data_IF_164596604076
#
_entry.id   IF_164596604076
#
_cell.length_a   1.000
_cell.length_b   1.000
_cell.length_c   1.000
_cell.angle_alpha   90.00
_cell.angle_beta   90.00
_cell.angle_gamma   90.00
#
_symmetry.space_group_name_H-M   'P 1'
#
loop_
_entity.id
_entity.type
_entity.pdbx_description
1 polymer ?
#
# COMPACT_ATOMS: atom_id res chain seq x y z
N UNK A 1 12.42 1.24 -25.65
CA UNK A 1 13.14 0.19 -26.76
C UNK A 1 14.54 0.00 -26.28
N UNK A 2 15.46 0.94 -25.81
CA UNK A 2 16.94 0.55 -25.48
C UNK A 2 17.03 -0.58 -24.91
N UNK A 3 16.75 -0.27 -23.87
CA UNK A 3 16.96 -2.06 -22.51
C UNK A 3 15.98 -3.27 -22.88
N UNK A 4 14.86 -3.29 -23.84
CA UNK A 4 14.70 -4.38 -24.07
C UNK A 4 15.04 -4.48 -25.33
N UNK A 5 15.45 -4.06 -26.30
CA UNK A 5 16.10 -4.77 -27.28
C UNK A 5 18.22 -4.90 -27.42
N UNK A 6 18.10 -4.81 -26.21
CA UNK A 6 19.95 -4.85 -26.41
C UNK A 6 20.04 -6.13 -25.95
N UNK A 7 20.74 -6.95 -26.98
CA UNK A 7 21.29 -8.37 -26.56
C UNK A 7 22.09 -8.29 -25.15
N UNK A 8 22.36 -9.40 -24.31
CA UNK A 8 23.12 -9.77 -23.33
C UNK A 8 24.79 -9.35 -23.92
N UNK A 9 25.36 -9.68 -24.48
CA UNK A 9 26.94 -8.75 -25.04
C UNK A 9 27.13 -7.71 -24.50
N UNK A 10 25.91 -6.79 -24.68
CA UNK A 10 26.28 -5.60 -24.05
C UNK A 10 26.07 -5.04 -23.13
N UNK A 11 24.98 -6.25 -21.94
CA UNK A 11 24.86 -5.14 -20.85
C UNK A 11 25.63 -4.81 -19.73
N UNK A 12 27.20 -5.36 -19.69
CA UNK A 12 28.08 -4.68 -19.04
C UNK A 12 28.85 -3.74 -19.54
N UNK A 13 28.68 -3.71 -20.81
CA UNK A 13 29.48 -2.55 -22.11
C UNK A 13 28.75 -1.64 -22.24
N UNK A 14 27.34 -1.29 -22.04
CA UNK A 14 26.91 -0.18 -22.31
C UNK A 14 25.39 0.13 -21.52
N UNK A 15 25.06 -1.27 -21.12
CA UNK A 15 23.23 -0.85 -20.13
C UNK A 15 23.90 -0.35 -18.54
N UNK A 16 24.49 -1.46 -18.20
CA UNK A 16 25.30 -0.81 -16.72
C UNK A 16 25.81 -0.02 -16.60
N UNK A 17 26.80 0.90 -17.36
CA UNK A 17 27.30 2.14 -17.39
C UNK A 17 26.31 3.12 -17.52
N UNK A 18 25.32 2.84 -18.31
CA UNK A 18 24.30 3.92 -19.13
C UNK A 18 23.09 4.13 -17.42
N UNK A 19 22.80 2.95 -16.88
CA UNK A 19 21.56 3.07 -16.15
C UNK A 19 21.68 3.04 -15.11
N UNK A 20 23.44 2.62 -14.33
CA UNK A 20 23.63 2.79 -13.16
C UNK A 20 23.77 4.41 -12.23
N UNK A 21 24.51 5.29 -12.95
CA UNK A 21 24.19 6.79 -12.91
C UNK A 21 22.75 7.22 -13.01
N UNK A 22 22.33 6.90 -14.10
CA UNK A 22 21.03 7.34 -14.08
C UNK A 22 19.71 6.89 -12.94
N UNK A 23 20.06 6.02 -12.22
CA UNK A 23 19.22 5.34 -11.39
C UNK A 23 19.63 5.97 -10.14
N UNK A 24 20.90 6.27 -10.02
CA UNK A 24 21.54 6.97 -9.02
C UNK A 24 20.75 8.31 -8.84
N UNK A 25 21.02 9.04 -9.94
CA UNK A 25 20.41 10.28 -10.21
C UNK A 25 19.33 10.41 -10.38
N UNK A 26 18.32 9.80 -10.46
CA UNK A 26 16.40 9.72 -10.51
C UNK A 26 16.35 9.23 -8.73
N UNK A 27 16.65 8.46 -8.22
CA UNK A 27 16.46 8.12 -7.02
C UNK A 27 16.77 9.73 -5.94
N UNK A 28 17.85 9.89 -6.33
CA UNK A 28 18.27 11.47 -5.23
C UNK A 28 17.02 12.67 -6.27
N UNK A 29 16.79 12.94 -7.22
CA UNK A 29 15.53 13.44 -7.57
C UNK A 29 14.72 13.70 -7.16
N UNK A 30 14.55 11.78 -7.42
CA UNK A 30 12.65 11.42 -6.56
C UNK A 30 12.35 12.15 -5.58
N UNK A 31 13.78 11.97 -4.43
CA UNK A 31 13.22 11.86 -3.25
C UNK A 31 13.03 13.10 -2.59
N UNK A 32 14.37 13.89 -3.49
CA UNK A 32 13.90 15.14 -3.03
C UNK A 32 12.65 16.20 -3.45
N UNK A 33 12.38 15.87 -4.42
CA UNK A 33 11.14 16.19 -5.24
C UNK A 33 9.62 15.32 -4.33
N UNK A 34 9.79 14.79 -3.90
CA UNK A 34 9.08 14.10 -3.08
C UNK A 34 9.05 14.25 -1.14
N UNK A 35 9.73 14.79 -1.40
CA UNK A 35 10.41 15.62 0.24
C UNK A 35 9.70 16.73 0.14
N UNK A 36 9.30 17.72 -0.85
CA UNK A 36 9.04 18.91 -1.04
C UNK A 36 7.57 19.15 -1.22
N UNK A 37 6.67 18.32 -1.68
CA UNK A 37 5.60 17.97 -1.79
C UNK A 37 4.66 17.61 -0.32
N UNK A 38 5.74 16.52 0.08
CA UNK A 38 5.15 15.81 1.73
C UNK A 38 5.03 17.42 2.46
N UNK A 39 6.02 17.77 2.70
CA UNK A 39 6.47 18.47 3.50
C UNK A 39 5.38 20.13 3.36
N UNK A 40 5.02 20.39 1.63
CA UNK A 40 4.20 20.90 0.94
C UNK A 40 2.25 21.27 1.93
N UNK A 41 2.12 19.60 1.84
CA UNK A 41 0.98 18.84 2.43
C UNK A 41 0.60 19.16 3.58
N UNK A 42 2.20 19.24 4.15
CA UNK A 42 2.27 18.94 5.91
C UNK A 42 1.62 20.39 6.72
N UNK A 43 2.59 21.29 5.95
CA UNK A 43 1.79 22.73 6.04
C UNK A 43 0.48 23.29 5.56
N UNK A 44 0.40 23.40 4.59
CA UNK A 44 -1.38 23.46 4.41
C UNK A 44 -2.30 23.06 4.94
N UNK A 45 -2.10 21.45 5.72
CA UNK A 45 -2.72 21.25 6.70
C UNK A 45 -3.16 22.15 7.88
N UNK A 46 -2.46 23.10 8.14
CA UNK A 46 -1.91 23.47 9.29
C UNK A 46 -2.47 25.21 9.21
N UNK A 47 -2.19 25.52 7.96
CA UNK A 47 -2.69 26.89 7.44
C UNK A 47 -3.67 26.82 6.65
N UNK A 48 -4.93 27.58 7.76
CA UNK A 48 -6.12 28.16 6.92
C UNK A 48 -5.99 29.85 6.22
N UNK A 49 -5.02 29.34 5.21
CA UNK A 49 -4.84 31.05 4.69
C UNK A 49 -5.73 31.54 3.75
N UNK A 50 -6.63 32.57 3.71
CA UNK A 50 -7.52 32.65 2.66
C UNK A 50 -6.85 33.51 1.34
N UNK A 51 -5.40 33.61 1.56
CA UNK A 51 -4.88 34.50 0.40
C UNK A 51 -3.89 33.49 -0.47
N UNK A 52 -4.08 32.25 -0.38
CA UNK A 52 -3.62 31.18 -0.69
C UNK A 52 -4.23 31.39 -2.88
N UNK A 53 -3.62 32.09 -3.49
CA UNK A 53 -3.52 32.30 -4.83
C UNK A 53 -3.98 31.22 -5.72
N UNK A 54 -5.11 31.02 -6.10
CA UNK A 54 -5.34 30.28 -6.84
C UNK A 54 -4.66 29.17 -8.28
N UNK A 55 -3.80 30.74 -8.34
CA UNK A 55 -2.79 30.56 -9.78
C UNK A 55 -1.90 29.01 -9.05
N UNK A 56 -1.00 29.30 -7.64
CA UNK A 56 -0.29 28.32 -6.63
C UNK A 56 -0.99 26.84 -6.36
N UNK A 57 -1.77 27.28 -6.13
CA UNK A 57 -2.68 25.91 -6.07
C UNK A 57 -2.84 24.86 -7.41
N UNK A 58 -2.86 25.14 -8.80
CA UNK A 58 -2.63 25.10 -9.76
C UNK A 58 -1.60 24.64 -9.76
N UNK A 59 -0.54 25.59 -9.65
CA UNK A 59 1.00 24.96 -9.82
C UNK A 59 1.67 23.51 -9.31
N UNK A 60 0.87 23.85 -8.33
CA UNK A 60 1.61 22.96 -6.87
C UNK A 60 0.83 21.47 -7.23
N UNK A 61 -0.46 21.33 -8.21
CA UNK A 61 -1.20 20.34 -8.14
C UNK A 61 -0.24 19.41 -9.85
N UNK A 62 -0.18 20.71 -10.70
CA UNK A 62 0.42 20.32 -11.77
C UNK A 62 1.97 19.86 -11.46
N UNK A 63 2.89 20.32 -10.49
CA UNK A 63 3.79 19.52 -10.02
C UNK A 63 3.88 18.28 -9.46
N UNK A 64 2.82 18.26 -8.77
CA UNK A 64 2.34 16.31 -8.31
C UNK A 64 2.07 15.89 -9.48
N UNK A 65 1.54 15.82 -10.06
CA UNK A 65 0.95 15.42 -11.03
C UNK A 65 2.24 14.65 -11.87
N UNK A 66 2.86 15.60 -12.79
CA UNK A 66 4.06 15.68 -13.27
C UNK A 66 5.32 14.40 -12.42
N UNK A 67 5.24 15.21 -11.10
CA UNK A 67 6.14 13.84 -10.23
C UNK A 67 5.87 12.54 -9.98
N UNK A 68 4.27 12.23 -10.01
CA UNK A 68 3.51 10.99 -10.07
C UNK A 68 3.94 10.38 -11.48
N UNK A 69 3.53 11.03 -12.51
CA UNK A 69 3.54 10.43 -13.88
C UNK A 69 5.28 9.73 -14.16
N UNK A 70 6.59 10.93 -13.24
CA UNK A 70 7.92 10.46 -13.67
C UNK A 70 8.22 9.41 -12.60
N UNK A 71 7.87 9.40 -11.62
CA UNK A 71 7.72 8.32 -10.82
C UNK A 71 7.59 6.61 -11.07
N UNK A 72 6.37 6.81 -12.17
CA UNK A 72 6.05 5.41 -12.85
C UNK A 72 6.45 5.49 -13.35
N UNK A 73 6.78 5.99 -14.71
CA UNK A 73 7.92 5.39 -15.66
C UNK A 73 9.10 5.26 -15.21
N UNK A 74 9.92 5.27 -13.75
CA UNK A 74 10.99 4.89 -13.29
C UNK A 74 10.74 3.48 -12.98
N UNK A 75 9.69 3.32 -12.40
CA UNK A 75 9.06 2.15 -11.94
C UNK A 75 9.10 0.86 -12.73
N UNK A 76 8.11 1.35 -13.80
CA UNK A 76 8.01 0.56 -15.23
C UNK A 76 9.33 0.43 -15.83
N UNK A 77 10.72 1.29 -15.77
CA UNK A 77 11.80 0.90 -16.43
C UNK A 77 12.43 -0.03 -15.84
N UNK A 78 12.25 0.43 -14.28
CA UNK A 78 13.06 -0.64 -13.41
C UNK A 78 12.43 -1.86 -13.53
N UNK A 79 11.25 -2.07 -13.37
CA UNK A 79 9.86 -3.34 -13.99
C UNK A 79 11.07 -4.26 -14.52
N UNK A 80 10.64 -3.32 -16.04
CA UNK A 80 11.13 -4.19 -17.36
C UNK A 80 12.85 -4.56 -17.03
N UNK A 81 14.22 -3.44 -16.10
CA UNK A 81 15.39 -4.14 -16.29
C UNK A 81 15.32 -4.96 -15.14
N UNK A 82 14.98 -5.45 -14.50
CA UNK A 82 15.20 -6.01 -12.96
C UNK A 82 14.52 -7.39 -12.65
N UNK A 83 13.25 -7.67 -13.73
CA UNK A 83 12.16 -8.40 -13.41
C UNK A 83 12.02 -9.05 -14.73
N UNK A 84 12.11 -10.72 -14.78
CA UNK A 84 11.74 -11.44 -15.45
C UNK A 84 10.50 -12.43 -15.21
N UNK A 85 9.07 -12.33 -15.70
CA UNK A 85 8.10 -13.15 -15.41
C UNK A 85 8.66 -14.76 -15.73
N UNK A 86 8.42 -15.53 -15.12
CA UNK A 86 8.73 -16.90 -14.95
C UNK A 86 7.02 -17.37 -15.39
N UNK A 87 6.92 -17.93 -16.51
CA UNK A 87 5.85 -18.57 -17.27
C UNK A 87 5.87 -20.35 -16.22
N UNK A 88 5.10 -20.49 -15.63
CA UNK A 88 5.18 -22.12 -15.76
C UNK A 88 5.55 -22.71 -16.59
N UNK A 89 6.19 -23.81 -16.60
CA UNK A 89 6.38 -24.34 -18.06
C UNK A 89 5.39 -25.56 -18.02
N UNK A 90 4.74 -25.66 -18.21
CA UNK A 90 3.67 -26.41 -19.32
C UNK A 90 4.48 -27.76 -19.60
N UNK A 91 5.03 -28.81 -18.65
CA UNK A 91 5.40 -30.11 -19.20
C UNK A 91 4.94 -30.33 -20.30
N UNK A 92 5.58 -30.30 -21.46
CA UNK A 92 5.09 -30.77 -22.76
C UNK A 92 5.97 -31.88 -22.76
N UNK A 93 4.93 -32.86 -22.82
CA UNK A 93 4.79 -34.55 -22.54
C UNK A 93 4.14 -34.64 -24.09
N UNK A 94 4.31 -35.27 -24.55
CA UNK A 94 4.15 -35.63 -25.95
C UNK A 94 2.42 -36.16 -25.95
N UNK A 95 1.88 -35.96 -26.91
CA UNK A 95 0.78 -36.91 -27.82
C UNK A 95 -0.52 -36.88 -26.83
N UNK A 96 -1.56 -36.18 -27.63
CA UNK A 96 -2.52 -36.97 -28.02
C UNK A 96 -4.12 -35.96 -28.15
N UNK A 97 -4.63 -36.16 -29.33
CA UNK A 97 -5.91 -35.82 -29.27
C UNK A 97 -7.08 -34.75 -28.69
N UNK A 98 -7.55 -34.19 -29.84
CA UNK A 98 -8.75 -33.85 -29.54
C UNK A 98 -9.64 -32.34 -28.87
N UNK A 99 -10.42 -31.85 -29.47
CA UNK A 99 -11.03 -30.89 -29.41
C UNK A 99 -11.84 -30.73 -28.25
N UNK A 100 -12.08 -29.15 -28.24
CA UNK A 100 -13.09 -28.58 -26.76
C UNK A 100 -11.91 -27.96 -25.60
N UNK A 101 -11.46 -26.73 -25.54
CA UNK A 101 -11.50 -25.97 -24.63
C UNK A 101 -12.03 -24.75 -24.44
N UNK A 102 -13.21 -25.03 -24.17
CA UNK A 102 -14.34 -23.89 -23.20
C UNK A 102 -13.59 -24.08 -21.56
N UNK A 103 -13.52 -22.31 -21.12
CA UNK A 103 -13.71 -22.15 -19.93
C UNK A 103 -12.59 -21.93 -19.24
N UNK A 104 -12.12 -20.56 -18.71
CA UNK A 104 -11.10 -20.51 -17.67
C UNK A 104 -9.65 -19.73 -17.54
N UNK A 105 -9.76 -18.31 -18.50
CA UNK A 105 -9.17 -17.92 -17.81
C UNK A 105 -8.95 -16.62 -17.12
N UNK A 106 -9.67 -17.52 -15.66
CA UNK A 106 -9.51 -16.51 -14.73
C UNK A 106 -9.50 -17.04 -13.73
N UNK A 107 -8.12 -17.73 -13.48
CA UNK A 107 -7.32 -17.37 -11.73
C UNK A 107 -6.11 -16.76 -12.19
N UNK A 108 -6.15 -16.42 -10.94
CA UNK A 108 -4.25 -15.52 -10.41
C UNK A 108 -3.44 -16.00 -10.70
N UNK A 109 -2.78 -15.62 -12.06
CA UNK A 109 -1.68 -16.54 -12.32
C UNK A 109 -0.43 -15.72 -11.64
N UNK A 110 -0.34 -16.30 -10.57
CA UNK A 110 1.21 -16.17 -9.90
C UNK A 110 2.04 -16.58 -10.32
N UNK A 111 2.79 -16.19 -11.33
CA UNK A 111 3.82 -16.59 -11.98
C UNK A 111 4.87 -16.16 -11.03
N UNK A 112 5.92 -17.04 -10.94
CA UNK A 112 7.74 -16.27 -10.38
C UNK A 112 7.66 -15.40 -10.83
N UNK A 113 8.23 -14.30 -10.36
CA UNK A 113 9.11 -12.98 -10.29
C UNK A 113 10.52 -13.36 -9.81
N UNK A 114 11.52 -13.28 -10.94
CA UNK A 114 12.56 -13.34 -10.59
C UNK A 114 13.29 -12.30 -11.19
N UNK A 115 14.94 -11.82 -10.94
CA UNK A 115 15.51 -11.09 -11.12
C UNK A 115 16.05 -11.59 -12.50
N UNK A 116 15.88 -10.59 -13.77
CA UNK A 116 16.43 -10.88 -14.94
C UNK A 116 17.66 -10.80 -15.08
N UNK A 117 18.23 -10.96 -16.00
CA UNK A 117 20.48 -11.28 -16.13
C UNK A 117 20.21 -9.92 -16.08
N UNK A 118 19.80 -8.97 -16.83
CA UNK A 118 20.14 -7.49 -16.67
C UNK A 118 20.06 -6.93 -15.71
N UNK A 119 19.00 -7.32 -14.72
CA UNK A 119 19.30 -7.05 -12.97
C UNK A 119 20.32 -7.50 -12.15
N UNK A 120 20.75 -8.90 -12.01
CA UNK A 120 21.79 -9.72 -11.92
C UNK A 120 22.75 -8.47 -12.36
N UNK A 121 23.36 -8.73 -13.69
CA UNK A 121 24.11 -7.57 -13.72
C UNK A 121 24.49 -6.01 -13.22
N UNK A 122 23.31 -4.99 -12.84
CA UNK A 122 23.26 -4.02 -12.74
C UNK A 122 23.15 -4.27 -11.45
N UNK A 123 22.69 -5.08 -10.27
CA UNK A 123 22.75 -4.96 -9.04
C UNK A 123 24.10 -5.74 -8.25
N UNK A 124 24.75 -5.45 -9.05
CA UNK A 124 26.22 -6.40 -8.52
C UNK A 124 26.70 -4.85 -7.79
N UNK A 125 26.68 -3.85 -8.10
CA UNK A 125 26.89 -2.37 -7.33
C UNK A 125 26.20 -2.72 -6.55
N UNK A 126 27.04 -2.86 -4.83
CA UNK A 126 26.06 -2.50 -3.43
C UNK A 126 25.43 -0.77 -4.30
N UNK A 127 26.14 0.20 -4.51
CA UNK A 127 25.32 1.70 -4.55
C UNK A 127 24.45 1.56 -5.14
N UNK A 128 24.25 1.03 -6.44
CA UNK A 128 23.25 0.53 -7.43
C UNK A 128 21.91 -0.04 -6.91
N UNK A 129 22.43 -0.95 -6.20
CA UNK A 129 21.07 -2.26 -5.77
C UNK A 129 20.48 -1.02 -4.12
N UNK A 130 21.23 -0.59 -3.31
CA UNK A 130 20.84 0.42 -2.47
C UNK A 130 19.91 1.42 -3.33
N UNK A 131 20.31 2.27 -4.08
CA UNK A 131 19.57 3.40 -4.59
C UNK A 131 18.21 2.60 -5.56
N UNK A 132 18.09 1.90 -6.27
CA UNK A 132 17.05 0.65 -6.69
C UNK A 132 16.01 0.30 -6.34
N UNK A 133 16.00 -0.53 -4.43
CA UNK A 133 15.57 -0.41 -3.37
C UNK A 133 15.20 0.16 -3.26
N UNK A 134 15.69 1.52 -2.50
CA UNK A 134 15.69 2.91 -1.78
C UNK A 134 14.01 3.38 -2.84
N UNK A 135 14.27 3.40 -4.31
CA UNK A 135 13.40 3.94 -5.12
C UNK A 135 11.94 3.77 -4.64
N UNK A 136 11.92 2.11 -5.10
CA UNK A 136 10.86 1.15 -4.93
C UNK A 136 9.93 0.88 -3.60
N UNK A 137 11.02 1.01 -2.16
CA UNK A 137 10.24 1.45 -1.58
C UNK A 137 9.67 2.50 -0.97
N UNK A 138 10.32 3.44 -1.16
CA UNK A 138 9.28 5.30 -1.05
C UNK A 138 8.26 5.15 -1.93
N UNK A 139 8.49 4.25 -3.00
CA UNK A 139 6.71 4.63 -4.27
C UNK A 139 5.87 3.79 -3.71
N UNK A 140 5.43 2.78 -2.66
CA UNK A 140 5.16 2.71 -1.98
C UNK A 140 3.35 3.44 -1.47
N UNK A 141 3.94 4.68 -0.71
CA UNK A 141 3.69 5.67 -0.05
C UNK A 141 3.25 7.05 -0.80
N UNK A 142 3.91 6.68 -2.55
CA UNK A 142 3.42 7.92 -2.98
C UNK A 142 2.24 7.54 -3.80
N UNK A 143 1.32 8.91 -3.69
CA UNK A 143 -0.46 8.84 -4.05
C UNK A 143 -0.71 7.92 -5.45
N UNK A 144 -0.84 7.07 -5.52
CA UNK A 144 -1.01 6.22 -6.46
C UNK A 144 -1.45 4.24 -6.34
N UNK A 145 -2.84 4.10 -6.33
CA UNK A 145 -2.82 2.90 -5.53
C UNK A 145 -2.31 1.82 -6.63
N UNK A 146 -2.92 2.06 -8.22
CA UNK A 146 -2.16 1.11 -9.25
C UNK A 146 -0.79 0.50 -9.59
N UNK A 147 -0.20 1.53 -8.66
CA UNK A 147 1.52 1.71 -8.70
C UNK A 147 1.93 0.83 -7.41
N UNK A 148 1.33 1.07 -6.88
CA UNK A 148 1.62 0.75 -5.16
C UNK A 148 1.01 -0.87 -5.36
N UNK A 149 0.42 -1.48 -5.75
CA UNK A 149 0.11 -2.69 -5.84
C UNK A 149 1.07 -3.42 -6.29
N UNK A 150 1.13 -2.95 -7.67
CA UNK A 150 1.83 -3.81 -8.82
C UNK A 150 3.65 -3.52 -7.90
N UNK A 151 4.03 -2.23 -7.63
CA UNK A 151 5.37 -2.47 -6.57
C UNK A 151 5.81 -3.27 -5.74
N UNK A 152 4.81 -3.45 -4.98
CA UNK A 152 4.64 -3.98 -3.39
C UNK A 152 4.38 -5.63 -4.05
N UNK A 153 4.19 -5.81 -4.83
CA UNK A 153 3.32 -7.57 -5.28
C UNK A 153 4.79 -7.65 -6.50
N UNK A 154 5.33 -7.32 -6.87
CA UNK A 154 6.72 -7.60 -7.92
C UNK A 154 7.62 -7.31 -7.38
N UNK A 155 7.83 -6.01 -7.83
CA UNK A 155 9.94 -5.02 -7.24
C UNK A 155 10.29 -5.73 -6.20
N UNK A 156 9.11 -5.14 -4.93
CA UNK A 156 9.74 -4.83 -3.83
C UNK A 156 10.74 -6.12 -3.42
N UNK A 157 9.55 -7.24 -3.08
CA UNK A 157 10.23 -8.98 -2.86
C UNK A 157 11.15 -9.24 -4.18
N UNK A 158 11.12 -9.09 -5.09
CA UNK A 158 11.85 -9.68 -5.88
C UNK A 158 13.21 -9.35 -5.60
N UNK A 159 13.54 -7.75 -5.42
CA UNK A 159 14.69 -7.19 -5.29
C UNK A 159 15.18 -7.61 -3.31
N UNK A 160 14.37 -7.30 -2.73
CA UNK A 160 14.48 -7.94 -1.48
C UNK A 160 15.33 -8.94 -1.26
N UNK A 161 14.60 -10.20 -1.80
CA UNK A 161 15.02 -11.43 -1.77
C UNK A 161 16.49 -11.87 -1.61
N UNK A 162 17.22 -10.79 -3.01
CA UNK A 162 18.38 -11.30 -3.13
C UNK A 162 19.62 -11.11 -1.93
N UNK A 163 19.12 -10.12 -1.04
CA UNK A 163 20.19 -9.92 0.43
C UNK A 163 20.05 -10.46 1.48
N UNK A 164 18.36 -11.67 1.46
CA UNK A 164 17.97 -12.13 2.69
C UNK A 164 19.43 -12.66 3.53
N UNK A 165 20.23 -13.71 2.40
CA UNK A 165 21.70 -13.97 3.21
C UNK A 165 22.64 -13.17 3.84
N UNK A 166 22.57 -12.01 3.02
CA UNK A 166 23.59 -11.07 3.51
C UNK A 166 23.59 -10.26 5.16
N UNK A 167 24.12 -9.41 5.20
CA UNK A 167 24.32 -8.13 6.58
C UNK A 167 23.89 -6.99 6.09
N UNK A 168 22.29 -7.07 6.31
CA UNK A 168 21.56 -5.41 6.03
C UNK A 168 21.67 -5.05 7.88
N UNK A 169 21.96 -4.16 7.41
CA UNK A 169 21.83 -2.96 8.88
C UNK A 169 20.38 -2.57 9.11
N UNK A 170 20.26 -3.01 10.90
CA UNK A 170 19.15 -2.59 11.88
C UNK A 170 18.44 -1.74 11.11
N UNK A 171 18.94 -0.71 10.79
CA UNK A 171 18.45 0.74 10.34
C UNK A 171 17.89 0.60 8.99
N UNK A 172 18.07 -0.46 8.13
CA UNK A 172 17.65 -0.32 6.82
C UNK A 172 16.27 -1.70 7.02
N UNK A 173 16.56 -2.54 7.97
CA UNK A 173 15.61 -3.28 7.94
C UNK A 173 14.51 -2.27 8.72
N UNK A 174 14.81 -2.09 9.76
CA UNK A 174 13.71 -0.98 10.09
C UNK A 174 12.99 -0.18 9.02
N UNK A 175 13.90 0.46 8.13
CA UNK A 175 13.23 1.34 7.30
C UNK A 175 12.60 0.70 6.34
N UNK A 176 13.21 -0.30 5.47
CA UNK A 176 11.95 -0.80 4.95
C UNK A 176 10.85 -1.33 5.31
N UNK A 177 10.74 -2.22 6.09
CA UNK A 177 9.57 -2.46 7.16
C UNK A 177 8.60 -1.21 7.17
N UNK A 178 9.47 -0.60 7.65
CA UNK A 178 8.42 0.99 8.17
C UNK A 178 7.71 1.55 6.89
N UNK A 179 8.52 1.53 5.80
CA UNK A 179 8.06 2.35 3.83
C UNK A 179 6.87 1.19 3.95
N UNK A 180 7.24 -0.26 3.93
CA UNK A 180 5.87 -1.30 3.49
C UNK A 180 4.24 -0.65 4.48
N UNK A 181 4.39 -0.20 5.66
CA UNK A 181 3.50 0.04 6.59
C UNK A 181 2.92 0.99 6.80
N UNK A 182 3.97 1.93 6.00
CA UNK A 182 3.26 3.50 5.57
C UNK A 182 2.75 3.18 4.14
N UNK A 183 3.18 2.46 3.63
CA UNK A 183 1.95 2.69 2.05
C UNK A 183 0.66 1.77 2.59
N UNK A 184 0.70 0.56 3.32
CA UNK A 184 -0.39 0.20 4.30
C UNK A 184 -1.08 1.19 4.94
N UNK A 185 -0.84 2.48 5.48
CA UNK A 185 -1.32 3.27 5.95
C UNK A 185 -1.51 4.09 4.87
N UNK A 186 -1.00 4.49 3.43
CA UNK A 186 -1.67 5.33 2.16
C UNK A 186 -2.78 4.73 1.54
N UNK A 187 -2.69 3.31 1.09
CA UNK A 187 -3.51 2.62 0.28
C UNK A 187 -4.32 1.60 1.18
N UNK A 188 -3.94 1.45 2.06
CA UNK A 188 -4.84 -0.12 2.72
C UNK A 188 -6.19 0.05 2.84
N UNK A 189 -7.03 1.05 2.34
CA UNK A 189 -8.58 0.55 1.72
C UNK A 189 -8.61 0.38 0.73
N UNK A 190 -7.95 0.37 -0.51
CA UNK A 190 -8.11 -0.65 -1.71
C UNK A 190 -7.54 -1.77 -1.25
N UNK A 191 -8.26 -3.18 -1.90
CA UNK A 191 -8.44 -4.39 -1.96
C UNK A 191 -7.23 -4.77 -2.01
N UNK A 192 -6.28 -4.37 -3.48
CA UNK A 192 -5.27 -4.94 -4.28
C UNK A 192 -4.13 -4.75 -3.67
N UNK A 193 -3.89 -2.98 -3.04
CA UNK A 193 -2.77 -2.27 -2.36
C UNK A 193 -3.00 -3.57 -1.07
N UNK A 194 -3.95 -3.78 -0.33
CA UNK A 194 -3.65 -4.42 1.08
C UNK A 194 -3.53 -5.72 0.98
N UNK A 195 -4.05 -6.44 0.03
CA UNK A 195 -3.41 -7.78 -0.28
C UNK A 195 -2.04 -7.31 -0.83
N UNK A 196 -1.55 -6.76 -1.56
CA UNK A 196 -0.04 -7.04 -1.88
C UNK A 196 0.83 -6.86 -0.80
N UNK A 197 0.73 -5.26 -0.29
CA UNK A 197 1.10 -5.00 1.26
C UNK A 197 1.03 -5.84 2.12
N UNK A 198 0.06 -6.66 2.40
CA UNK A 198 0.30 -7.27 3.75
C UNK A 198 1.16 -8.67 3.19
N UNK A 199 0.88 -8.96 2.16
CA UNK A 199 2.14 -10.22 1.48
C UNK A 199 3.09 -10.01 1.64
N UNK A 200 3.75 -8.58 1.00
CA UNK A 200 5.18 -8.36 1.39
C UNK A 200 5.38 -8.18 2.95
N UNK A 201 4.67 -7.61 3.89
CA UNK A 201 4.90 -7.39 5.05
C UNK A 201 5.29 -8.64 6.19
N UNK A 202 4.45 -9.64 5.43
CA UNK A 202 4.53 -11.19 6.02
C UNK A 202 5.49 -11.76 5.79
N UNK A 203 5.97 -11.52 4.47
CA UNK A 203 7.76 -12.16 3.48
C UNK A 203 8.54 -11.33 4.23
N UNK A 204 8.42 -10.13 4.54
CA UNK A 204 9.92 -9.72 5.23
C UNK A 204 10.32 -10.14 6.40
N UNK A 205 8.94 -9.91 7.33
CA UNK A 205 8.88 -10.39 8.69
C UNK A 205 9.09 -11.73 9.22
N UNK A 206 9.07 -12.86 7.92
CA UNK A 206 9.26 -14.31 8.33
C UNK A 206 10.58 -14.26 7.66
N UNK A 207 11.46 -13.56 7.20
CA UNK A 207 12.43 -13.72 6.38
C UNK A 207 13.68 -13.01 7.03
N UNK A 208 13.46 -12.04 7.89
CA UNK A 208 14.16 -11.43 8.38
C UNK A 208 13.86 -11.18 9.78
N UNK A 209 12.71 -11.37 10.83
CA UNK A 209 12.47 -11.58 12.18
C UNK A 209 13.78 -12.34 12.50
N UNK A 210 13.75 -14.29 12.14
CA UNK A 210 15.05 -14.93 12.92
C UNK A 210 16.78 -14.13 13.33
N UNK A 211 15.99 -12.98 12.37
CA UNK A 211 18.13 -12.48 12.63
C UNK A 211 17.65 -10.93 13.15
N UNK A 212 16.64 -10.58 12.78
CA UNK A 212 16.49 -8.79 13.34
C UNK A 212 15.41 -8.88 14.15
N UNK A 213 15.19 -8.36 15.91
CA UNK A 213 14.55 -8.43 16.68
C UNK A 213 13.56 -6.98 16.29
N UNK A 214 14.36 -6.05 15.59
CA UNK A 214 14.02 -4.50 15.42
C UNK A 214 12.39 -4.47 14.40
N UNK A 215 12.21 -5.81 14.10
CA UNK A 215 10.88 -5.93 13.50
C UNK A 215 9.37 -6.13 14.38
N UNK A 216 10.14 -6.69 15.40
CA UNK A 216 9.23 -7.01 16.60
C UNK A 216 8.91 -5.76 17.11
N UNK A 217 9.76 -4.67 17.80
CA UNK A 217 9.65 -3.39 18.08
C UNK A 217 8.93 -2.42 16.62
N UNK A 218 8.92 -2.44 15.76
CA UNK A 218 7.64 -2.16 14.83
C UNK A 218 6.43 -2.49 15.34
N UNK A 219 6.37 -3.59 14.75
CA UNK A 219 5.01 -4.26 15.31
C UNK A 219 4.25 -3.56 16.09
N UNK A 220 5.08 -3.52 17.47
CA UNK A 220 4.40 -3.27 19.10
C UNK A 220 3.88 -1.62 18.37
N UNK A 221 4.59 -0.94 17.77
CA UNK A 221 4.03 0.27 17.56
C UNK A 221 2.55 0.55 16.36
N UNK A 222 2.29 -0.46 16.13
CA UNK A 222 1.01 -0.77 15.67
C UNK A 222 -0.54 -0.15 16.03
N UNK A 223 -1.29 0.48 15.81
CA UNK A 223 -2.18 1.09 16.82
C UNK A 223 -3.48 -0.43 16.83
N UNK A 224 -3.49 -0.28 18.25
CA UNK A 224 -4.60 -1.76 18.72
C UNK A 224 -4.18 -2.84 18.37
N UNK A 225 -2.93 -2.99 18.66
CA UNK A 225 -2.21 -4.36 18.47
C UNK A 225 -2.63 -5.54 19.79
N UNK A 226 -2.89 -6.79 19.41
CA UNK A 226 -3.19 -8.12 20.44
C UNK A 226 -1.65 -8.00 20.58
N UNK A 227 -0.89 -8.37 21.82
CA UNK A 227 0.31 -8.25 22.16
C UNK A 227 0.43 -9.49 22.32
N UNK A 228 -0.55 -10.60 23.06
CA UNK A 228 -0.32 -11.59 22.80
C UNK A 228 -0.44 -12.86 21.93
N UNK A 229 -1.03 -11.77 20.81
CA UNK A 229 -1.33 -12.79 19.34
C UNK A 229 -0.28 -12.89 19.06
N UNK A 230 0.79 -11.16 19.07
CA UNK A 230 1.79 -10.95 18.47
C UNK A 230 3.41 -12.17 18.82
N UNK A 231 2.87 -11.94 19.80
CA UNK A 231 3.62 -12.85 21.14
C UNK A 231 4.31 -14.01 20.40
N UNK A 232 2.73 -15.00 20.47
CA UNK A 232 2.64 -16.48 19.51
C UNK A 232 2.86 -16.29 18.20
N UNK A 233 2.59 -15.45 17.16
CA UNK A 233 3.65 -15.08 15.94
C UNK A 233 4.70 -14.79 16.07
N UNK A 234 5.26 -13.95 16.88
CA UNK A 234 6.92 -13.93 17.19
C UNK A 234 7.94 -15.04 17.29
N UNK A 235 6.89 -15.70 18.22
CA UNK A 235 7.68 -17.32 18.49
C UNK A 235 7.77 -17.76 17.14
N UNK A 236 7.20 -18.50 16.49
CA UNK A 236 6.76 -19.63 15.70
C UNK A 236 7.52 -18.86 14.54
N UNK A 237 7.51 -17.45 13.75
CA UNK A 237 8.17 -16.79 13.01
C UNK A 237 10.54 -17.03 13.49
N UNK A 238 10.38 -17.48 14.82
CA UNK A 238 11.83 -17.36 15.29
C UNK A 238 12.48 -18.59 14.79
N UNK A 239 11.28 -19.60 15.18
CA UNK A 239 11.44 -21.00 15.19
C UNK A 239 11.71 -22.30 14.01
N UNK A 240 11.18 -20.89 12.84
CA UNK A 240 11.48 -21.77 11.38
C UNK A 240 10.74 -23.26 11.15
N UNK A 241 9.92 -23.19 11.36
CA UNK A 241 8.73 -24.50 11.20
C UNK A 241 8.34 -23.92 9.84
N UNK A 242 8.89 -25.23 9.14
CA UNK A 242 8.35 -25.14 7.97
C UNK A 242 7.07 -26.03 7.70
N UNK A 243 6.12 -26.00 8.20
CA UNK A 243 4.49 -26.42 7.85
C UNK A 243 4.27 -25.40 7.43
N UNK A 244 4.04 -26.28 6.41
CA UNK A 244 3.54 -25.62 4.75
C UNK A 244 1.88 -25.53 5.24
N UNK A 245 1.32 -26.90 6.41
CA UNK A 245 -0.19 -26.71 6.68
C UNK A 245 -0.44 -25.37 7.49
N UNK A 246 -1.13 -24.75 6.85
CA UNK A 246 -2.08 -23.39 6.97
C UNK A 246 -1.25 -22.15 6.76
N UNK A 247 -0.72 -21.80 5.71
CA UNK A 247 -0.46 -20.70 5.34
C UNK A 247 -1.60 -19.67 5.14
N UNK A 248 -3.00 -20.23 4.95
CA UNK A 248 -4.35 -19.18 5.01
C UNK A 248 -4.14 -18.71 6.38
N UNK A 249 -4.13 -19.43 7.21
CA UNK A 249 -4.65 -18.86 8.50
C UNK A 249 -3.60 -18.59 9.05
N UNK A 250 -2.34 -18.19 8.67
CA UNK A 250 -1.18 -17.53 9.40
C UNK A 250 -1.46 -16.43 8.29
N UNK A 251 -1.84 -16.10 7.20
CA UNK A 251 -1.71 -15.10 6.49
C UNK A 251 -3.17 -13.92 7.07
N UNK A 252 -4.17 -14.62 6.88
CA UNK A 252 -5.18 -14.11 7.94
C UNK A 252 -4.93 -14.09 9.52
N UNK A 253 -3.76 -14.27 10.31
CA UNK A 253 -3.51 -14.00 11.97
C UNK A 253 -3.00 -13.15 11.69
N UNK A 254 -1.61 -12.72 10.48
CA UNK A 254 -1.08 -11.19 10.10
C UNK A 254 -1.57 -10.46 10.02
N UNK A 255 -2.57 -10.49 8.66
CA UNK A 255 -3.38 -9.67 8.53
C UNK A 255 -4.16 -8.91 9.71
N UNK A 256 -4.57 -9.56 10.56
CA UNK A 256 -5.10 -9.23 11.91
C UNK A 256 -4.23 -8.21 12.84
N UNK A 257 -2.88 -8.61 12.94
CA UNK A 257 -1.40 -8.11 13.40
C UNK A 257 -1.59 -6.40 13.13
N UNK A 258 -1.44 -6.35 11.78
CA UNK A 258 -1.46 -5.20 11.29
C UNK A 258 -2.28 -4.23 10.23
N UNK A 259 -3.79 -4.74 10.84
CA UNK A 259 -4.70 -4.03 11.22
C UNK A 259 -4.96 -2.89 11.69
N UNK A 260 -4.39 -2.36 12.48
CA UNK A 260 -3.91 -0.85 12.23
C UNK A 260 -3.19 -0.07 11.88
N UNK A 261 -2.32 -0.68 11.08
CA UNK A 261 -1.58 0.25 10.12
C UNK A 261 -2.24 0.48 9.17
N UNK A 262 -3.31 -0.34 8.45
CA UNK A 262 -4.73 0.46 7.56
C UNK A 262 -4.94 1.82 7.77
N UNK A 263 -5.08 2.51 6.81
CA UNK A 263 -5.64 3.96 6.25
C UNK A 263 -6.94 3.67 6.46
N UNK A 264 -7.61 4.63 7.48
CA UNK A 264 -8.84 5.10 7.85
C UNK A 264 -9.03 5.66 6.18
N UNK A 265 -10.67 5.32 5.62
CA UNK A 265 -10.70 6.02 4.35
C UNK A 265 -11.15 7.68 4.92
N UNK A 266 -10.68 8.27 3.61
CA UNK A 266 -10.57 9.77 3.67
C UNK A 266 -11.81 10.52 4.43
N UNK A 267 -13.58 9.93 3.75
CA UNK A 267 -14.80 10.24 4.35
C UNK A 267 -14.76 9.75 5.95
N UNK A 268 -13.80 8.98 6.39
CA UNK A 268 -14.00 9.07 8.22
C UNK A 268 -12.63 9.60 8.46
N UNK A 269 -11.47 10.12 7.49
CA UNK A 269 -10.55 11.14 8.25
C UNK A 269 -11.28 12.45 9.03
N UNK A 270 -11.90 12.98 8.24
CA UNK A 270 -12.92 13.77 8.33
C UNK A 270 -13.91 13.99 9.28
N UNK A 271 -14.20 12.96 9.73
CA UNK A 271 -14.97 12.70 11.21
C UNK A 271 -14.31 12.82 11.77
N UNK A 272 -14.96 14.34 13.08
CA UNK A 272 -14.49 14.20 13.67
C UNK A 272 -14.73 13.58 14.90
N UNK A 273 -13.57 12.82 15.46
CA UNK A 273 -14.04 11.62 16.66
C UNK A 273 -14.20 12.32 17.55
N UNK A 274 -15.51 12.80 17.58
CA UNK A 274 -16.42 13.29 18.93
C UNK A 274 -16.48 12.66 20.02
N UNK A 275 -15.12 12.33 20.70
CA UNK A 275 -15.50 12.01 22.51
C UNK A 275 -16.19 13.28 23.27
N UNK A 276 -16.98 13.01 23.14
CA UNK A 276 -18.18 13.88 23.84
C UNK A 276 -18.40 12.80 25.15
N UNK A 277 -17.46 13.59 25.84
CA UNK A 277 -17.49 12.52 27.20
C UNK A 277 -18.64 13.86 27.90
N UNK A 278 -19.90 13.63 28.49
CA UNK A 278 -20.71 13.45 28.70
C UNK A 278 -21.62 14.50 28.78
N UNK A 279 -21.77 14.96 27.47
CA UNK A 279 -22.41 16.58 27.59
C UNK A 279 -23.60 16.34 28.22
N UNK A 280 -24.04 17.04 29.53
CA UNK A 280 -25.35 17.12 30.08
C UNK A 280 -26.34 16.89 28.68
N UNK A 281 -27.43 16.28 29.17
CA UNK A 281 -28.70 16.19 27.94
C UNK A 281 -29.20 17.58 27.99
N UNK A 282 -29.43 18.21 26.34
CA UNK A 282 -29.73 19.71 26.54
C UNK A 282 -31.37 19.70 26.36
N UNK A 283 -31.87 18.10 26.28
CA UNK A 283 -33.80 18.39 26.18
C UNK A 283 -33.68 17.73 27.86
N UNK A 284 -33.94 18.70 28.73
CA UNK A 284 -34.77 18.04 29.73
C UNK A 284 -36.02 17.84 29.29
N UNK A 285 -36.75 15.99 28.96
CA UNK A 285 -37.49 15.68 28.59
C UNK A 285 -39.05 16.71 29.69
N UNK A 286 -39.80 17.40 29.57
CA UNK A 286 -41.24 17.83 30.61
C UNK A 286 -41.76 16.86 30.93
N UNK A 287 -41.61 17.02 32.23
CA UNK A 287 -43.06 15.79 32.70
C UNK A 287 -44.13 15.86 32.07
N UNK A 288 -44.76 14.95 32.18
CA UNK A 288 -45.93 14.60 31.87
C UNK A 288 -46.37 15.08 33.03
N UNK A 289 -47.53 16.13 33.16
CA UNK A 289 -48.27 16.77 33.83
C UNK A 289 -49.58 16.17 33.65
N UNK A 290 -49.89 14.96 34.20
CA UNK A 290 -51.65 14.33 34.22
C UNK A 290 -52.55 15.44 34.65
N UNK A 291 -53.68 15.01 33.60
CA UNK A 291 -55.21 16.01 34.38
C UNK A 291 -55.29 17.56 33.76
N UNK A 292 -56.17 17.86 33.03
CA UNK A 292 -57.31 18.56 32.98
C UNK A 292 -57.88 18.87 31.59
N UNK A 293 -59.43 18.14 31.39
CA UNK A 293 -59.77 18.04 30.35
C UNK A 293 -60.48 19.77 29.81
N UNK A 294 -60.37 19.70 28.91
CA UNK A 294 -61.42 20.41 28.14
C UNK A 294 -61.33 20.24 26.86
N UNK A 295 -62.30 20.60 25.81
CA UNK A 295 -62.79 20.80 24.25
C UNK A 295 -62.12 21.88 23.79
N UNK A 296 -61.45 22.05 23.00
CA UNK A 296 -62.08 22.89 21.68
C UNK A 296 -61.37 22.54 20.42
N UNK A 297 -62.09 22.42 19.21
CA UNK A 297 -61.76 22.70 17.84
C UNK A 297 -60.40 23.08 17.64
N UNK A 298 -60.32 22.38 16.05
CA UNK A 298 -59.78 23.30 15.19
C UNK A 298 -58.12 22.71 14.44
N UNK A 299 -58.15 22.20 13.67
CA UNK A 299 -57.06 21.71 12.31
C UNK A 299 -55.77 21.37 13.01
N UNK A 300 -55.97 19.98 13.28
CA UNK A 300 -54.50 18.99 13.38
C UNK A 300 -54.08 19.38 12.04
N UNK A 301 -52.49 19.44 11.71
CA UNK A 301 -51.74 19.00 10.65
C UNK A 301 -52.15 18.11 9.47
N UNK A 302 -53.36 16.50 9.84
CA UNK A 302 -53.48 15.50 8.83
C UNK A 302 -54.24 16.43 7.77
N UNK A 303 -54.70 17.63 7.74
CA UNK A 303 -55.56 18.13 6.65
C UNK A 303 -54.39 18.21 5.55
N UNK A 304 -53.55 18.74 5.67
CA UNK A 304 -52.58 19.34 4.88
C UNK A 304 -51.97 18.05 4.09
N UNK A 305 -52.28 17.09 4.02
CA UNK A 305 -51.65 15.82 3.43
C UNK A 305 -52.85 15.00 2.81
N UNK A 306 -53.71 15.46 2.55
CA UNK A 306 -55.27 14.76 1.59
C UNK A 306 -55.15 15.34 0.61
N UNK A 307 -55.24 14.43 -0.53
CA UNK A 307 -55.23 14.59 -1.54
C UNK A 307 -56.83 15.21 -2.37
N UNK A 308 -56.24 16.55 -2.73
CA UNK A 308 -57.64 17.14 -3.39
C UNK A 308 -58.39 16.46 -4.37
N UNK A 309 -59.70 15.79 -3.95
CA UNK A 309 -60.65 15.42 -5.27
C UNK A 309 -61.60 16.20 -5.44
N UNK A 310 -61.59 17.48 -6.38
CA UNK A 310 -62.38 17.92 -7.02
C UNK A 310 -63.52 17.18 -7.68
N UNK A 311 -64.57 17.12 -7.60
CA UNK A 311 -65.91 16.56 -8.22
C UNK A 311 -66.45 17.56 -7.69
N UNK A 312 -66.68 18.40 -8.77
CA UNK A 312 -68.04 19.52 -9.48
C UNK A 312 -67.04 20.22 -10.55
#
# INVERSE_FOLDING_TARGET
QLVMSCPHEYYDSLLCPLLGPLFTYLQQRLSFRWQIINQRTSLCAQQENEAYEENHVFQEMVEEQLLQLVTREVIDLLSVTCVTRKCPKLSANKEDADGDKRMVLKDSSKGIHELSELGKCLLRSEDIYLNVLTICFNSLSWRDTVHCERTAGVLCWTLLKQVLGGNLLPEAVTWIYTSVLKGLQMHGQHEGCSAALTQLALLIYESLRPRYAELRFIMNQIPDIQVDALEQFDQKAIQSAVTKAGEKKKKEQFKQLIAGAVGKPLGQQFKKEVHIQKLPSLFKKPKPTKDVLENTDSAGLIALFSPDRDNC
#
